data_IF_925665122344
#
_entry.id   IF_925665122344
#
_cell.length_a   1.000
_cell.length_b   1.000
_cell.length_c   1.000
_cell.angle_alpha   90.00
_cell.angle_beta   90.00
_cell.angle_gamma   90.00
#
_symmetry.space_group_name_H-M   'P 1'
#
loop_
_entity.id
_entity.type
_entity.pdbx_description
1 polymer ?
#
# COMPACT_ATOMS: atom_id res chain seq x y z
N UNK A 1 -30.50 -17.67 6.16
CA UNK A 1 -31.05 -17.65 5.05
C UNK A 1 -30.78 -19.31 4.50
N UNK A 2 -31.84 -20.31 4.25
CA UNK A 2 -31.57 -21.28 3.96
C UNK A 2 -30.24 -22.02 2.54
N UNK A 3 -29.42 -22.67 2.99
CA UNK A 3 -28.53 -22.90 2.14
C UNK A 3 -28.50 -23.63 0.56
N UNK A 4 -28.72 -23.31 -0.72
CA UNK A 4 -29.58 -24.17 -2.04
C UNK A 4 -28.84 -24.95 -1.74
N UNK A 5 -29.65 -26.04 -1.74
CA UNK A 5 -29.36 -28.01 -1.81
C UNK A 5 -29.93 -28.49 -3.19
N UNK A 6 -30.28 -27.90 -4.35
CA UNK A 6 -30.34 -28.20 -5.67
C UNK A 6 -30.21 -26.72 -6.56
N UNK A 7 -30.17 -27.75 -7.56
CA UNK A 7 -30.37 -26.68 -9.12
C UNK A 7 -31.10 -25.86 -9.49
N UNK A 8 -32.64 -25.78 -8.75
CA UNK A 8 -33.71 -25.21 -8.77
C UNK A 8 -33.68 -24.63 -7.57
N UNK A 9 -33.29 -24.52 -6.36
CA UNK A 9 -32.98 -23.55 -5.25
C UNK A 9 -31.70 -22.55 -5.52
N UNK A 10 -31.03 -22.85 -6.07
CA UNK A 10 -29.90 -21.95 -6.86
C UNK A 10 -30.47 -21.15 -7.57
N UNK A 11 -31.31 -21.72 -9.05
CA UNK A 11 -31.67 -20.78 -9.70
C UNK A 11 -32.92 -19.82 -9.33
N UNK A 12 -33.72 -20.17 -8.72
CA UNK A 12 -34.69 -19.64 -7.55
C UNK A 12 -33.94 -18.20 -6.80
N UNK A 13 -33.01 -18.66 -6.11
CA UNK A 13 -31.72 -18.36 -5.00
C UNK A 13 -31.79 -16.58 -6.04
N UNK A 14 -30.70 -16.85 -7.17
CA UNK A 14 -30.08 -16.20 -8.30
C UNK A 14 -31.54 -14.90 -8.45
N UNK A 15 -32.78 -15.71 -9.13
CA UNK A 15 -33.55 -14.69 -9.62
C UNK A 15 -33.85 -13.63 -9.06
N UNK A 16 -34.27 -14.50 -7.45
CA UNK A 16 -35.10 -13.51 -6.31
C UNK A 16 -34.11 -12.38 -5.41
N UNK A 17 -32.98 -12.90 -5.75
CA UNK A 17 -31.71 -11.92 -5.08
C UNK A 17 -30.92 -11.17 -6.09
N UNK A 18 -31.18 -10.67 -7.64
CA UNK A 18 -30.34 -10.26 -8.64
C UNK A 18 -29.92 -8.60 -8.08
N UNK A 19 -30.74 -8.29 -7.12
CA UNK A 19 -30.45 -6.59 -6.25
C UNK A 19 -29.29 -7.12 -5.35
N UNK A 20 -28.84 -7.90 -4.94
CA UNK A 20 -27.93 -7.93 -3.81
C UNK A 20 -26.53 -7.35 -4.41
N UNK A 21 -25.86 -6.67 -3.54
CA UNK A 21 -24.77 -5.87 -3.76
C UNK A 21 -25.11 -4.63 -4.93
N UNK A 22 -26.45 -4.24 -4.71
CA UNK A 22 -26.69 -2.86 -5.71
C UNK A 22 -27.70 -1.83 -4.69
N UNK A 23 -27.43 -0.58 -5.06
CA UNK A 23 -28.23 0.07 -4.64
C UNK A 23 -28.96 1.06 -5.33
N UNK A 24 -30.29 0.94 -5.94
CA UNK A 24 -31.46 1.73 -6.83
C UNK A 24 -31.02 1.10 -8.27
N UNK A 25 -30.39 -0.39 -8.43
CA UNK A 25 -29.88 -0.86 -9.45
C UNK A 25 -28.17 -0.68 -9.56
N UNK A 26 -28.05 0.33 -8.94
CA UNK A 26 -26.21 -0.08 -9.30
C UNK A 26 -25.15 -0.31 -8.62
N UNK A 27 -24.60 -1.59 -8.89
CA UNK A 27 -23.39 -2.41 -8.37
C UNK A 27 -22.87 -1.28 -6.79
N UNK A 28 -22.88 -1.96 -5.89
CA UNK A 28 -22.00 -1.08 -4.84
C UNK A 28 -21.05 -2.05 -3.83
N UNK A 29 -21.19 -3.27 -4.62
CA UNK A 29 -20.43 -3.77 -3.75
C UNK A 29 -19.92 -5.25 -5.46
N UNK A 30 -18.68 -4.52 -5.91
CA UNK A 30 -17.79 -4.97 -6.58
C UNK A 30 -17.36 -6.45 -5.81
N UNK A 31 -17.03 -7.59 -7.22
CA UNK A 31 -16.48 -8.89 -6.08
C UNK A 31 -14.94 -8.60 -6.51
N UNK A 32 -14.28 -9.64 -5.46
CA UNK A 32 -13.20 -9.93 -4.94
C UNK A 32 -11.98 -9.56 -5.77
N UNK A 33 -11.97 -9.43 -7.27
CA UNK A 33 -10.85 -9.01 -7.95
C UNK A 33 -10.63 -7.62 -8.28
N UNK A 34 -11.59 -6.71 -7.27
CA UNK A 34 -10.93 -5.65 -7.24
C UNK A 34 -9.82 -4.65 -6.63
N UNK A 35 -8.92 -4.66 -7.66
CA UNK A 35 -7.45 -4.66 -7.06
C UNK A 35 -7.00 -3.31 -7.90
N UNK A 36 -6.46 -2.40 -7.20
CA UNK A 36 -6.39 -0.77 -7.88
C UNK A 36 -4.92 -0.92 -7.76
N UNK A 37 -4.48 -0.71 -9.47
CA UNK A 37 -2.90 -1.29 -9.24
C UNK A 37 -2.63 0.64 -9.55
N UNK A 38 -1.71 1.11 -8.42
CA UNK A 38 -1.34 2.39 -8.13
C UNK A 38 0.18 2.22 -8.75
N UNK A 39 -0.30 3.42 -9.79
CA UNK A 39 1.47 3.89 -11.27
C UNK A 39 1.07 5.28 -11.03
N UNK A 40 2.43 5.87 -11.06
CA UNK A 40 2.65 7.17 -11.05
C UNK A 40 2.56 7.57 -10.17
N UNK A 41 2.93 7.02 -8.36
CA UNK A 41 1.84 8.40 -7.78
C UNK A 41 3.52 8.05 -6.88
N UNK A 42 3.92 9.01 -6.40
CA UNK A 42 5.42 9.41 -5.73
C UNK A 42 5.12 10.16 -5.00
N UNK A 43 5.66 9.39 -3.62
CA UNK A 43 6.37 9.95 -2.28
C UNK A 43 7.37 10.91 -1.97
N UNK A 44 7.62 11.04 -0.90
CA UNK A 44 9.02 11.95 -0.55
C UNK A 44 10.11 10.47 -0.24
N UNK A 45 11.27 11.06 -0.37
CA UNK A 45 12.19 9.63 -0.81
C UNK A 45 12.20 8.86 1.18
N UNK A 46 11.95 10.25 1.84
CA UNK A 46 12.13 9.55 3.19
C UNK A 46 10.76 8.62 3.67
N UNK A 47 9.81 9.24 3.43
CA UNK A 47 8.44 8.35 3.49
C UNK A 47 8.37 7.18 3.08
N UNK A 48 9.37 7.00 1.66
CA UNK A 48 9.33 5.48 1.02
C UNK A 48 10.64 4.64 1.90
N UNK A 49 11.71 5.36 2.39
CA UNK A 49 12.15 4.43 2.77
C UNK A 49 12.50 3.85 4.47
N UNK A 50 11.68 4.86 5.27
CA UNK A 50 11.34 4.78 6.19
C UNK A 50 10.34 3.56 6.27
N UNK A 51 8.91 3.37 5.42
CA UNK A 51 7.80 2.96 5.60
C UNK A 51 8.17 1.19 4.63
N UNK A 52 9.36 1.13 3.88
CA UNK A 52 9.83 -0.08 3.13
C UNK A 52 10.46 -0.85 4.65
N UNK A 53 11.79 0.00 5.63
CA UNK A 53 12.38 -0.59 6.27
C UNK A 53 11.69 -1.41 7.15
N UNK A 54 10.52 -0.61 7.78
CA UNK A 54 9.24 -1.07 8.66
C UNK A 54 8.28 -2.03 8.54
N UNK A 55 8.65 -1.97 7.02
CA UNK A 55 7.16 -3.22 6.57
C UNK A 55 8.41 -4.17 6.51
N UNK A 56 9.59 -4.21 5.64
CA UNK A 56 10.93 -5.34 5.83
C UNK A 56 10.70 -6.15 6.99
N UNK A 57 10.96 -5.31 8.63
CA UNK A 57 10.62 -6.11 9.78
C UNK A 57 9.54 -6.83 9.77
N UNK A 58 8.62 -6.40 9.22
CA UNK A 58 7.02 -7.20 9.22
C UNK A 58 7.08 -8.60 8.49
N UNK A 59 8.06 -8.67 7.39
CA UNK A 59 7.63 -9.06 5.93
C UNK A 59 6.28 -8.80 4.88
N UNK A 60 6.35 -7.24 5.52
CA UNK A 60 4.91 -6.79 4.61
C UNK A 60 5.62 -6.49 3.05
N UNK A 61 4.68 -6.96 1.85
CA UNK A 61 4.92 -6.54 0.77
C UNK A 61 4.51 -4.63 0.34
N UNK A 62 4.76 -4.04 -0.75
CA UNK A 62 4.55 -2.58 -0.64
C UNK A 62 2.91 -2.61 -0.55
N UNK A 63 2.09 -3.30 -0.81
CA UNK A 63 0.57 -3.49 -1.25
C UNK A 63 0.10 -3.68 0.15
N UNK A 64 0.43 -4.51 1.32
CA UNK A 64 0.56 -4.61 2.33
C UNK A 64 0.41 -3.39 3.29
N UNK A 65 1.79 -2.93 2.85
CA UNK A 65 2.27 -1.60 3.54
C UNK A 65 0.98 -0.40 3.34
N UNK A 66 0.84 -0.02 2.14
CA UNK A 66 -0.15 0.95 1.21
C UNK A 66 -1.44 0.61 2.17
N UNK A 67 -2.22 -0.60 1.75
CA UNK A 67 -3.51 -1.02 2.46
C UNK A 67 -3.30 -0.51 3.77
N UNK A 68 -2.60 -1.03 4.77
CA UNK A 68 -2.58 -0.58 5.88
C UNK A 68 -2.50 0.96 6.43
N UNK A 69 -1.33 1.59 5.84
CA UNK A 69 -1.48 3.16 5.78
C UNK A 69 -2.73 3.65 4.85
N UNK A 70 -3.19 3.52 4.03
CA UNK A 70 -4.19 4.12 3.82
C UNK A 70 -6.00 3.50 4.51
N UNK A 71 -5.51 2.28 5.31
CA UNK A 71 -6.55 2.45 6.41
C UNK A 71 -6.27 3.51 7.80
N UNK A 72 -5.94 3.39 7.81
CA UNK A 72 -4.93 4.56 9.14
C UNK A 72 -5.65 5.67 9.11
N UNK A 73 -5.20 6.21 7.77
CA UNK A 73 -5.48 7.15 7.21
C UNK A 73 -6.71 7.54 6.66
N UNK A 74 -7.99 6.43 6.86
CA UNK A 74 -9.53 7.00 6.95
C UNK A 74 -9.99 6.87 8.07
N UNK A 75 -8.81 5.94 9.38
CA UNK A 75 -9.29 6.36 11.11
C UNK A 75 -8.76 7.72 11.75
N UNK A 76 -7.98 8.27 11.11
CA UNK A 76 -7.46 9.33 11.53
C UNK A 76 -7.98 10.28 11.06
N UNK A 77 -8.92 10.57 12.42
CA UNK A 77 -9.30 12.13 12.67
C UNK A 77 -8.43 13.37 12.64
N UNK A 78 -7.31 13.30 13.03
CA UNK A 78 -6.57 14.28 12.98
C UNK A 78 -6.29 15.30 11.74
N UNK A 79 -6.27 14.21 10.45
CA UNK A 79 -6.10 14.94 9.09
C UNK A 79 -7.16 16.02 9.38
N UNK A 80 -8.17 16.52 9.50
CA UNK A 80 -9.25 17.60 9.36
C UNK A 80 -8.52 18.54 10.42
N UNK A 81 -7.48 18.17 11.55
CA UNK A 81 -7.06 19.72 11.67
C UNK A 81 -5.52 20.11 11.49
N UNK A 82 -5.80 20.14 10.55
CA UNK A 82 -4.62 21.41 9.44
C UNK A 82 -3.24 21.17 9.84
N UNK A 83 -2.63 20.84 10.88
CA UNK A 83 -1.21 20.63 11.58
C UNK A 83 -0.10 19.41 10.98
N UNK A 84 -0.60 18.28 10.35
CA UNK A 84 -0.14 17.15 10.28
C UNK A 84 0.44 17.35 8.80
N UNK A 85 1.84 17.19 8.79
CA UNK A 85 2.55 17.64 7.44
C UNK A 85 2.73 18.95 6.67
N UNK A 86 3.69 19.48 6.90
CA UNK A 86 3.58 20.73 5.80
C UNK A 86 3.76 19.85 4.47
N UNK A 87 2.05 20.54 3.69
CA UNK A 87 1.77 19.76 2.13
C UNK A 87 3.68 20.68 1.97
N UNK A 88 4.25 20.09 0.82
CA UNK A 88 5.43 20.42 0.59
C UNK A 88 5.21 21.21 -0.76
N UNK A 89 5.80 22.45 -0.19
CA UNK A 89 5.64 23.46 -1.50
C UNK A 89 5.87 23.74 -2.93
N UNK A 90 6.90 22.55 -3.15
CA UNK A 90 7.91 22.47 -4.68
C UNK A 90 7.09 20.97 -4.87
N UNK A 91 7.23 20.70 -6.57
CA UNK A 91 6.73 19.42 -7.54
C UNK A 91 8.11 18.99 -7.03
N UNK A 92 9.46 18.86 -6.46
CA UNK A 92 10.53 18.26 -6.07
C UNK A 92 10.77 17.17 -5.26
N UNK A 93 9.17 17.49 -4.23
CA UNK A 93 9.58 16.35 -3.13
C UNK A 93 9.39 15.07 -3.46
N UNK A 94 8.40 15.27 -4.52
CA UNK A 94 7.93 14.02 -4.85
C UNK A 94 8.90 13.05 -5.57
N UNK A 95 9.63 12.45 -5.46
CA UNK A 95 10.80 11.70 -6.03
C UNK A 95 10.56 10.25 -5.97
N UNK A 96 10.06 9.45 -5.47
CA UNK A 96 10.26 7.86 -5.17
C UNK A 96 8.98 7.54 -5.48
N UNK A 97 8.44 6.64 -6.55
CA UNK A 97 7.65 5.48 -6.70
C UNK A 97 6.99 5.24 -6.01
N UNK A 98 5.80 4.97 -5.95
CA UNK A 98 5.19 4.06 -4.74
C UNK A 98 4.21 2.81 -5.49
N UNK A 99 4.93 1.57 -6.27
CA UNK A 99 4.02 0.91 -6.73
C UNK A 99 3.30 -0.16 -6.01
N UNK A 100 1.89 0.11 -6.10
CA UNK A 100 1.73 -1.28 -5.67
C UNK A 100 -0.03 -1.62 -6.16
N UNK A 101 -0.62 -3.04 -5.10
CA UNK A 101 -1.78 -3.07 -5.32
C UNK A 101 -2.89 -2.99 -4.20
N UNK A 102 -3.99 -2.82 -4.36
CA UNK A 102 -4.78 -1.88 -3.39
C UNK A 102 -6.07 -2.21 -3.39
N UNK A 103 -6.92 -3.07 -2.25
CA UNK A 103 -8.37 -3.02 -2.94
C UNK A 103 -8.73 -1.58 -3.01
N UNK A 104 -9.71 -1.66 -3.97
CA UNK A 104 -10.48 -0.21 -4.54
C UNK A 104 -11.24 0.51 -3.75
N UNK A 105 -11.84 -0.72 -3.01
CA UNK A 105 -12.98 0.47 -1.84
C UNK A 105 -12.18 1.35 -0.93
N UNK A 106 -10.97 0.51 -0.45
CA UNK A 106 -10.17 1.31 0.13
C UNK A 106 -9.06 2.42 -0.63
N UNK A 107 -9.02 2.23 -1.26
CA UNK A 107 -8.54 3.41 -2.20
C UNK A 107 -9.73 4.25 -2.62
N UNK A 108 -10.00 4.12 -3.22
CA UNK A 108 -11.57 5.30 -3.56
C UNK A 108 -12.14 5.83 -2.44
N UNK A 109 -12.25 5.54 -1.33
CA UNK A 109 -12.44 6.20 -0.14
C UNK A 109 -11.44 6.94 0.47
N UNK A 110 -10.51 6.20 0.51
CA UNK A 110 -8.89 7.55 0.71
C UNK A 110 -9.11 8.64 0.02
N UNK A 111 -8.95 8.63 -1.22
CA UNK A 111 -8.98 9.53 -2.32
C UNK A 111 -10.33 10.17 -2.17
N UNK A 112 -11.46 9.98 -2.17
CA UNK A 112 -12.68 10.77 -1.47
C UNK A 112 -12.61 11.93 0.13
N UNK A 113 -11.85 11.14 0.64
CA UNK A 113 -11.36 11.84 1.90
C UNK A 113 -10.48 12.77 1.68
N UNK A 114 -9.56 12.42 0.84
CA UNK A 114 -8.22 12.98 0.20
C UNK A 114 -8.58 14.42 -0.18
N UNK A 115 -9.46 14.15 -0.99
CA UNK A 115 -10.33 15.66 -2.12
C UNK A 115 -10.96 16.87 -1.05
N UNK A 116 -11.84 16.27 0.20
CA UNK A 116 -12.17 17.05 0.99
C UNK A 116 -11.37 17.81 1.73
N UNK A 117 -10.42 17.67 1.94
CA UNK A 117 -9.01 18.19 2.45
C UNK A 117 -8.04 18.71 1.56
N UNK A 118 -7.75 18.73 -0.26
CA UNK A 118 -7.32 19.14 -1.21
C UNK A 118 -6.02 18.67 -1.18
N UNK A 119 -6.01 17.36 -0.56
CA UNK A 119 -4.98 16.22 -0.91
C UNK A 119 -4.72 15.77 -2.30
N UNK A 120 -3.60 15.93 -2.58
CA UNK A 120 -3.08 14.79 -4.07
C UNK A 120 -3.06 13.46 -3.51
N UNK A 121 -2.83 12.68 -4.66
CA UNK A 121 -2.58 11.28 -4.49
C UNK A 121 -1.21 11.07 -4.05
N UNK A 122 -0.27 11.84 -4.41
CA UNK A 122 0.90 12.26 -3.86
C UNK A 122 0.74 12.71 -2.43
N UNK A 123 0.50 13.43 -2.13
CA UNK A 123 0.31 14.13 -0.33
C UNK A 123 -0.54 12.70 0.22
N UNK A 124 -1.69 12.17 -0.06
CA UNK A 124 -2.58 10.87 0.00
C UNK A 124 -1.51 10.10 0.92
N UNK A 125 -0.54 9.44 -0.30
CA UNK A 125 0.64 8.03 -0.13
C UNK A 125 1.18 8.58 0.69
N UNK A 126 1.82 10.01 0.82
CA UNK A 126 2.93 10.08 1.44
C UNK A 126 2.09 10.25 2.86
N UNK A 127 1.40 11.13 3.58
CA UNK A 127 0.67 11.32 4.59
C UNK A 127 0.21 9.65 5.20
N UNK A 128 -0.55 9.03 4.78
CA UNK A 128 -0.61 7.50 4.72
C UNK A 128 0.76 6.43 5.45
N UNK A 129 1.54 6.58 4.77
CA UNK A 129 2.90 5.77 5.07
C UNK A 129 3.59 6.56 5.99
N UNK A 130 3.62 7.96 6.56
CA UNK A 130 3.55 8.58 7.37
C UNK A 130 3.14 7.82 8.84
N UNK A 131 2.07 7.65 8.30
CA UNK A 131 1.11 7.52 9.60
C UNK A 131 1.47 5.42 9.89
N UNK A 132 1.86 5.16 9.08
CA UNK A 132 2.47 3.35 9.08
C UNK A 132 3.08 3.01 9.60
N UNK A 133 4.46 4.34 9.40
CA UNK A 133 5.77 4.61 9.97
C UNK A 133 5.73 5.26 11.37
N UNK A 134 4.50 5.93 11.96
CA UNK A 134 4.70 6.41 13.25
C UNK A 134 3.85 5.63 14.16
N UNK A 135 3.23 4.51 13.10
CA UNK A 135 2.53 3.64 14.51
C UNK A 135 3.31 2.96 15.35
N UNK A 136 3.03 3.15 16.80
CA UNK A 136 3.95 2.37 18.10
C UNK A 136 3.75 1.78 18.26
N UNK A 137 3.27 0.43 17.25
CA UNK A 137 3.42 -0.98 17.54
C UNK A 137 4.48 -1.51 16.74
N UNK A 138 4.46 -0.65 15.45
CA UNK A 138 5.47 -1.17 14.20
C UNK A 138 6.78 -0.62 14.47
N UNK A 139 6.52 0.55 15.35
CA UNK A 139 7.79 1.79 15.37
C UNK A 139 8.67 0.57 16.75
N UNK A 140 7.89 -0.08 17.04
CA UNK A 140 8.57 -0.78 18.77
C UNK A 140 9.19 -2.30 17.96
N UNK A 141 8.31 -3.09 16.86
CA UNK A 141 8.68 -4.04 16.43
C UNK A 141 9.95 -3.79 15.67
N UNK A 142 10.06 -2.72 14.40
CA UNK A 142 11.29 -2.15 14.14
C UNK A 142 12.35 -1.91 14.83
N UNK A 143 12.02 -1.38 15.80
CA UNK A 143 13.00 -1.01 17.03
C UNK A 143 14.07 -2.03 16.98
N UNK A 144 13.41 -3.12 18.06
CA UNK A 144 13.71 -3.98 18.14
C UNK A 144 14.55 -5.57 17.59
N UNK A 145 13.88 -5.43 15.94
CA UNK A 145 14.67 -6.15 14.67
C UNK A 145 15.42 -5.45 14.58
N UNK A 146 16.18 -4.23 14.18
CA UNK A 146 17.22 -3.24 14.25
C UNK A 146 18.15 -3.89 15.04
N UNK A 147 17.67 -3.73 16.36
CA UNK A 147 18.51 -3.94 17.68
C UNK A 147 18.97 -5.52 17.98
N UNK A 148 18.68 -6.16 17.46
CA UNK A 148 18.66 -7.51 17.36
C UNK A 148 19.66 -7.79 16.34
N UNK A 149 19.88 -7.50 15.52
CA UNK A 149 20.21 -7.02 13.95
C UNK A 149 21.76 -6.66 14.63
N UNK A 150 22.13 -5.22 14.84
CA UNK A 150 23.34 -4.76 14.91
C UNK A 150 24.37 -5.34 16.13
N UNK A 151 23.44 -5.69 17.32
CA UNK A 151 23.91 -7.38 18.46
C UNK A 151 24.03 -8.26 17.53
N UNK A 152 23.45 -8.94 17.05
CA UNK A 152 24.46 -10.33 16.69
C UNK A 152 25.70 -9.63 15.86
N UNK A 153 25.40 -8.88 14.77
CA UNK A 153 26.55 -8.67 13.73
C UNK A 153 28.12 -7.71 14.29
N UNK A 154 27.89 -7.14 15.38
CA UNK A 154 28.70 -6.31 16.07
C UNK A 154 28.08 -4.33 15.06
N UNK A 155 27.37 -4.21 14.53
CA UNK A 155 27.58 -3.24 13.94
C UNK A 155 26.31 -1.89 14.06
N UNK A 156 26.37 -0.38 13.46
CA UNK A 156 24.93 0.29 14.10
C UNK A 156 24.17 -0.17 13.29
N UNK A 157 23.19 0.70 13.40
CA UNK A 157 21.32 0.50 12.81
C UNK A 157 22.18 1.38 11.36
N UNK A 158 22.32 2.34 11.46
CA UNK A 158 22.66 3.24 9.51
C UNK A 158 23.21 2.13 8.64
N UNK A 159 24.06 0.85 9.15
CA UNK A 159 24.79 -0.25 8.09
C UNK A 159 23.93 -0.77 8.06
N UNK A 160 22.61 -1.33 8.90
CA UNK A 160 21.71 -2.66 8.74
C UNK A 160 20.73 -1.98 8.04
N UNK A 161 20.51 -0.69 7.99
CA UNK A 161 19.27 -0.30 7.07
C UNK A 161 19.93 -0.05 5.96
N UNK A 162 20.88 0.29 5.45
CA UNK A 162 21.54 0.28 4.25
C UNK A 162 21.89 -1.04 3.46
N UNK A 163 22.34 -2.01 4.15
CA UNK A 163 21.87 -3.39 3.81
C UNK A 163 20.52 -4.18 3.81
N UNK A 164 20.01 -3.88 3.80
CA UNK A 164 18.30 -3.90 4.06
C UNK A 164 18.03 -3.05 2.76
N UNK A 165 18.36 -1.81 2.70
CA UNK A 165 17.74 -0.95 1.61
C UNK A 165 18.43 -1.60 0.45
N UNK A 166 19.56 -1.85 0.32
CA UNK A 166 20.80 -2.70 -0.71
C UNK A 166 20.15 -3.82 -1.52
N UNK A 167 19.68 -5.07 -0.20
CA UNK A 167 19.14 -5.99 -0.76
C UNK A 167 17.66 -6.00 -1.45
N UNK A 168 16.91 -5.08 -1.36
CA UNK A 168 15.32 -4.87 -1.47
C UNK A 168 15.68 -4.56 -2.98
N UNK A 169 16.81 -3.21 -3.26
CA UNK A 169 17.23 -3.12 -4.96
C UNK A 169 17.66 -4.40 -5.74
N UNK A 170 18.47 -4.90 -4.88
CA UNK A 170 19.08 -5.72 -5.61
C UNK A 170 18.54 -6.95 -6.50
N UNK A 171 17.08 -7.05 -5.14
CA UNK A 171 16.12 -8.24 -5.58
C UNK A 171 14.88 -7.57 -6.80
N UNK A 172 14.79 -6.64 -6.40
CA UNK A 172 14.03 -5.73 -7.39
C UNK A 172 14.90 -5.46 -9.31
N UNK A 173 16.36 -6.07 -8.98
CA UNK A 173 16.99 -5.68 -10.28
C UNK A 173 17.11 -7.19 -10.41
N UNK A 174 17.47 -8.04 -9.99
CA UNK A 174 17.36 -9.58 -10.14
C UNK A 174 15.99 -9.85 -10.71
N UNK A 175 14.97 -9.92 -10.14
CA UNK A 175 13.73 -9.77 -11.17
C UNK A 175 13.31 -9.35 -12.18
N UNK A 176 13.97 -7.99 -12.52
CA UNK A 176 13.87 -7.11 -14.06
C UNK A 176 14.94 -8.46 -14.82
N UNK A 177 15.97 -8.92 -14.18
CA UNK A 177 17.06 -9.15 -15.02
C UNK A 177 15.79 -10.73 -15.60
N UNK A 178 14.99 -11.27 -14.98
CA UNK A 178 14.44 -12.62 -14.77
C UNK A 178 13.75 -12.64 -15.84
N UNK A 179 12.54 -11.61 -15.90
CA UNK A 179 11.54 -11.06 -16.53
C UNK A 179 11.98 -10.74 -18.31
N UNK A 180 13.49 -10.03 -18.13
CA UNK A 180 13.96 -9.36 -19.49
C UNK A 180 14.32 -10.27 -20.10
N UNK A 181 15.16 -11.64 -19.52
CA UNK A 181 15.52 -12.71 -20.34
C UNK A 181 14.03 -13.97 -20.75
N UNK A 182 13.54 -13.77 -20.13
CA UNK A 182 12.05 -14.43 -20.34
C UNK A 182 11.13 -13.71 -21.41
N UNK A 183 11.42 -12.22 -21.62
CA UNK A 183 10.94 -11.89 -22.63
C UNK A 183 11.54 -11.41 -24.04
N UNK A 184 13.08 -11.92 -23.79
CA UNK A 184 13.88 -11.62 -24.75
C UNK A 184 14.51 -10.58 -24.97
N UNK A 185 13.94 -9.27 -24.63
CA UNK A 185 13.97 -8.05 -24.58
C UNK A 185 14.17 -7.29 -23.03
N UNK A 186 15.05 -6.08 -23.18
CA UNK A 186 15.01 -5.17 -22.00
C UNK A 186 13.30 -4.61 -21.39
N UNK A 187 13.33 -5.57 -20.23
CA UNK A 187 11.82 -4.75 -19.40
C UNK A 187 12.22 -3.67 -18.57
N UNK A 188 11.98 -2.23 -19.21
CA UNK A 188 12.02 -1.07 -18.51
C UNK A 188 10.97 -0.78 -17.10
N UNK A 189 9.88 -1.27 -17.81
CA UNK A 189 9.02 -1.34 -16.29
C UNK A 189 8.00 -2.82 -16.20
N UNK A 190 9.01 -3.42 -15.74
CA UNK A 190 8.26 -4.47 -15.33
C UNK A 190 7.33 -4.15 -14.01
N UNK A 191 5.97 -3.75 -14.60
CA UNK A 191 4.84 -3.40 -13.48
C UNK A 191 4.51 -4.73 -13.75
N UNK A 192 5.05 -5.71 -12.08
CA UNK A 192 4.34 -6.16 -11.92
C UNK A 192 3.08 -6.63 -10.69
N UNK A 193 1.86 -7.11 -10.77
CA UNK A 193 1.15 -7.43 -9.54
C UNK A 193 2.19 -7.28 -8.06
#
# INVERSE_FOLDING_TARGET
MPVPKTIEQLQHFLETHEDFGKINGQEVVRVRDDVVELCNIFVTREAYNKAVLRGTALSFSKSQIATFALTQFLTDESIYSRQIVPKPADPGWYTTEFPCFIPANIYELACSKAQEINFTESDLLTYALNLFVSNPGINAIYNAYIEKLCKQHNVNADYVELKILGWLKYQARKKRLELSLAAGEFVDRAKLP
#
